data_IF_003301499576
#
_entry.id   IF_003301499576
#
_cell.length_a   1.000
_cell.length_b   1.000
_cell.length_c   1.000
_cell.angle_alpha   90.00
_cell.angle_beta   90.00
_cell.angle_gamma   90.00
#
_symmetry.space_group_name_H-M   'P 1'
#
loop_
_entity.id
_entity.type
_entity.pdbx_description
1 polymer ?
#
# COMPACT_ATOMS: atom_id res chain seq x y z
N UNK A 1 0.52 -9.67 -9.72
CA UNK A 1 -0.15 -8.35 -9.23
C UNK A 1 -0.60 -7.51 -7.46
N UNK A 2 -0.16 -6.81 -7.47
CA UNK A 2 0.07 -6.11 -6.02
C UNK A 2 -1.78 -6.39 -5.46
N UNK A 3 -2.25 -6.84 -3.81
CA UNK A 3 -3.04 -6.33 -3.34
C UNK A 3 -3.15 -4.98 -2.82
N UNK A 4 -4.56 -4.40 -3.20
CA UNK A 4 -5.14 -3.24 -2.59
C UNK A 4 -5.57 -2.81 -1.31
N UNK A 5 -5.51 -1.82 -0.77
CA UNK A 5 -6.46 -1.08 0.65
C UNK A 5 -7.49 -0.85 0.66
N UNK A 6 -9.17 -1.66 0.43
CA UNK A 6 -9.99 -1.52 0.39
C UNK A 6 -11.03 -1.45 1.62
N UNK A 7 -11.18 -0.43 2.09
CA UNK A 7 -11.65 -1.11 3.64
C UNK A 7 -12.84 -0.53 3.62
N UNK A 8 -13.94 -1.42 4.56
CA UNK A 8 -15.62 -2.03 3.91
C UNK A 8 -16.17 -1.14 4.49
N UNK A 9 -15.94 -0.05 5.32
CA UNK A 9 -17.08 1.20 5.98
C UNK A 9 -16.41 2.71 5.75
N UNK A 10 -15.03 2.89 5.52
CA UNK A 10 -14.62 4.19 5.22
C UNK A 10 -13.46 4.03 3.78
N UNK A 11 -13.72 5.27 3.25
CA UNK A 11 -12.21 5.64 2.16
C UNK A 11 -11.23 5.03 2.45
N UNK A 12 -10.00 4.43 1.21
CA UNK A 12 -8.96 4.43 1.94
C UNK A 12 -8.38 5.41 2.18
N UNK A 13 -8.65 6.98 1.99
CA UNK A 13 -8.34 8.16 1.99
C UNK A 13 -8.02 8.46 3.39
N UNK A 14 -9.26 8.21 3.98
CA UNK A 14 -9.89 8.10 5.58
C UNK A 14 -9.14 7.59 6.60
N UNK A 15 -8.93 6.09 6.03
CA UNK A 15 -8.65 5.32 6.61
C UNK A 15 -6.64 5.34 6.85
N UNK A 16 -5.99 5.69 5.54
CA UNK A 16 -5.13 6.11 5.33
C UNK A 16 -4.27 7.36 6.28
N UNK A 17 -5.26 8.48 6.81
CA UNK A 17 -4.67 9.26 7.20
C UNK A 17 -5.14 8.90 8.87
N UNK A 18 -6.16 8.39 9.13
CA UNK A 18 -6.17 7.56 10.55
C UNK A 18 -5.19 6.42 11.20
N UNK A 19 -5.02 5.49 10.14
CA UNK A 19 -3.80 4.58 10.83
C UNK A 19 -2.80 4.64 10.23
N UNK A 20 -2.63 5.35 8.96
CA UNK A 20 -1.37 5.45 8.05
C UNK A 20 -0.53 6.60 8.38
N UNK A 21 0.91 6.40 8.43
CA UNK A 21 2.08 7.51 8.55
C UNK A 21 2.26 7.94 7.29
N UNK A 22 1.69 9.01 7.08
CA UNK A 22 2.15 9.87 5.51
C UNK A 22 4.24 10.04 5.87
N UNK A 23 4.64 9.62 4.90
CA UNK A 23 6.27 9.41 3.84
C UNK A 23 6.85 9.90 2.84
N UNK A 24 7.77 10.51 3.03
CA UNK A 24 8.28 10.74 1.35
C UNK A 24 8.48 9.09 1.24
N UNK A 25 8.34 8.94 -0.05
CA UNK A 25 8.96 7.80 -1.28
C UNK A 25 10.44 7.41 -0.57
N UNK A 26 11.17 8.31 -0.43
CA UNK A 26 12.68 8.49 -0.11
C UNK A 26 12.73 7.19 0.79
N UNK A 27 12.21 7.72 1.98
CA UNK A 27 12.22 7.15 3.65
C UNK A 27 11.77 5.53 3.27
N UNK A 28 10.80 5.30 2.52
CA UNK A 28 10.44 4.14 2.52
C UNK A 28 11.91 3.10 1.50
N UNK A 29 12.00 4.03 0.43
CA UNK A 29 13.26 3.12 -0.03
C UNK A 29 14.25 2.63 0.89
N UNK A 30 14.82 3.67 1.61
CA UNK A 30 16.07 3.49 2.09
C UNK A 30 15.72 2.72 3.54
N UNK A 31 14.36 2.11 3.91
CA UNK A 31 14.01 1.47 5.16
C UNK A 31 12.50 0.49 5.09
N UNK A 32 12.76 -0.02 3.86
CA UNK A 32 11.87 -1.03 3.43
C UNK A 32 11.83 -2.11 4.11
N UNK A 33 12.97 -3.28 4.53
CA UNK A 33 13.47 -4.12 5.25
C UNK A 33 12.94 -3.89 6.93
N UNK A 34 13.16 -2.28 7.53
CA UNK A 34 13.08 -1.89 8.80
C UNK A 34 11.59 -2.09 8.96
N UNK A 35 10.79 -1.03 7.99
CA UNK A 35 9.39 -1.27 8.29
C UNK A 35 8.80 -2.37 8.25
N UNK A 36 9.22 -3.59 7.16
CA UNK A 36 8.50 -5.05 7.34
C UNK A 36 8.98 -5.73 8.72
N UNK A 37 10.17 -5.58 9.31
CA UNK A 37 10.47 -6.20 10.47
C UNK A 37 9.75 -5.43 11.71
N UNK A 38 8.85 -4.32 11.30
CA UNK A 38 8.25 -3.60 12.50
C UNK A 38 7.12 -3.94 12.49
N UNK A 39 6.73 -4.84 11.50
CA UNK A 39 5.61 -5.21 11.04
C UNK A 39 4.41 -4.07 10.15
N UNK A 40 5.07 -3.63 9.87
CA UNK A 40 4.19 -2.67 8.99
C UNK A 40 4.57 -2.38 7.28
N UNK A 41 3.53 -2.61 6.42
CA UNK A 41 3.48 -2.08 4.86
C UNK A 41 3.66 -0.92 4.70
N UNK A 42 4.41 -0.72 3.47
CA UNK A 42 4.02 0.21 2.53
C UNK A 42 2.80 0.75 2.04
N UNK A 43 1.87 1.52 1.88
CA UNK A 43 1.04 1.68 1.06
C UNK A 43 0.91 2.76 0.23
N UNK A 44 0.69 3.02 -1.19
CA UNK A 44 0.95 4.31 -2.29
C UNK A 44 -0.60 4.57 -2.78
N UNK A 45 -1.34 5.43 -2.06
CA UNK A 45 -2.15 6.20 -2.96
C UNK A 45 -2.04 6.36 -3.84
N UNK A 46 -2.83 6.43 -5.37
CA UNK A 46 -2.17 7.30 -6.53
C UNK A 46 -3.65 8.05 -7.06
N UNK A 47 -3.46 9.19 -7.47
CA UNK A 47 -4.71 9.19 -7.76
C UNK A 47 -4.54 9.45 -9.30
N UNK A 48 -5.66 8.44 -9.87
CA UNK A 48 -5.74 8.72 -11.39
C UNK A 48 -6.90 9.61 -11.70
N UNK A 49 -7.57 10.82 -11.48
CA UNK A 49 -8.41 11.63 -11.18
C UNK A 49 -9.82 11.54 -11.37
N UNK A 50 -10.01 10.30 -12.06
CA UNK A 50 -11.70 10.01 -11.27
C UNK A 50 -11.83 9.15 -10.13
N UNK A 51 -10.72 9.00 -9.36
CA UNK A 51 -11.17 7.77 -8.41
C UNK A 51 -9.24 7.57 -8.36
N UNK A 52 -8.95 7.49 -6.91
CA UNK A 52 -7.80 6.76 -6.67
C UNK A 52 -7.51 5.55 -6.11
N UNK A 53 -6.33 4.73 -6.04
CA UNK A 53 -6.18 3.47 -5.55
C UNK A 53 -5.02 3.47 -4.64
N UNK A 54 -5.15 2.32 -3.44
CA UNK A 54 -4.34 2.55 -2.39
C UNK A 54 -3.74 1.27 -2.93
N UNK A 55 -2.31 0.84 -3.32
CA UNK A 55 -1.27 -0.28 -3.73
C UNK A 55 -0.52 -0.04 -2.32
N UNK A 56 -0.71 -1.66 -1.65
CA UNK A 56 0.26 -2.15 -1.04
C UNK A 56 1.36 -2.81 -1.72
N UNK A 57 2.45 -1.75 -1.13
CA UNK A 57 3.69 -2.93 -1.29
C UNK A 57 4.15 -4.29 -1.11
N UNK A 58 3.87 -5.54 -0.65
CA UNK A 58 4.50 -6.64 0.09
C UNK A 58 5.80 -6.58 -0.08
N UNK A 59 6.76 -6.77 -1.32
CA UNK A 59 7.74 -6.63 -1.82
C UNK A 59 8.12 -5.47 -2.23
N UNK A 60 9.80 -5.06 -1.79
CA UNK A 60 10.51 -3.85 -2.49
C UNK A 60 10.64 -3.93 -3.96
N UNK A 61 10.17 -5.03 -4.31
CA UNK A 61 9.86 -5.01 -5.99
C UNK A 61 8.98 -4.28 -6.46
N UNK A 62 7.97 -4.35 -5.55
CA UNK A 62 6.07 -3.56 -5.65
C UNK A 62 6.47 -2.38 -5.91
N UNK A 63 7.07 -1.94 -4.25
CA UNK A 63 7.07 -0.58 -4.16
C UNK A 63 7.89 -0.07 -4.87
N UNK A 64 8.93 -0.59 -5.73
CA UNK A 64 9.73 -0.06 -6.99
C UNK A 64 9.05 0.32 -8.08
N UNK A 65 8.02 -0.64 -8.80
CA UNK A 65 6.97 -0.19 -9.54
C UNK A 65 6.48 1.45 -9.13
N UNK A 66 6.22 0.93 -7.55
CA UNK A 66 5.09 2.77 -7.72
C UNK A 66 5.73 3.93 -7.37
N UNK A 67 7.26 3.79 -7.26
CA UNK A 67 7.69 4.90 -7.21
C UNK A 67 8.37 5.44 -8.37
N UNK A 68 7.56 4.40 -9.33
CA UNK A 68 8.04 4.61 -10.98
C UNK A 68 7.53 6.08 -11.42
N UNK A 69 8.11 7.23 -12.41
CA UNK A 69 7.21 8.55 -12.68
C UNK A 69 6.10 7.41 -13.72
N UNK A 70 4.94 8.38 -13.25
CA UNK A 70 3.69 7.19 -14.67
C UNK A 70 2.50 9.04 -14.88
N UNK A 71 3.19 10.17 -14.15
CA UNK A 71 2.43 11.50 -14.35
C UNK A 71 1.28 11.31 -13.30
N UNK A 72 1.25 10.14 -12.21
CA UNK A 72 0.18 10.51 -11.30
C UNK A 72 0.26 10.53 -10.22
N UNK A 73 -0.07 11.66 -9.40
CA UNK A 73 0.16 12.15 -8.15
C UNK A 73 0.16 10.79 -7.78
N UNK A 74 1.35 10.78 -6.12
CA UNK A 74 1.09 9.76 -5.13
C UNK A 74 1.14 10.18 -4.21
N UNK A 75 0.90 9.45 -3.07
CA UNK A 75 1.12 10.22 -1.74
C UNK A 75 1.26 8.51 -0.87
N UNK A 76 2.47 8.54 -0.26
CA UNK A 76 3.44 7.44 0.49
C UNK A 76 2.91 7.23 1.92
N UNK A 77 2.61 6.16 2.38
CA UNK A 77 1.98 6.15 3.92
C UNK A 77 2.97 4.10 4.19
N UNK A 78 2.76 4.33 5.56
CA UNK A 78 3.29 3.24 6.65
C UNK A 78 2.11 2.91 7.21
N UNK A 79 1.77 1.91 6.73
CA UNK A 79 0.65 1.42 7.84
C UNK A 79 0.75 -0.07 8.34
N UNK A 80 0.80 -0.32 9.76
CA UNK A 80 0.60 -1.44 10.42
C UNK A 80 -0.03 -2.59 9.92
N UNK A 81 0.59 -3.77 9.83
CA UNK A 81 0.27 -5.06 9.37
C UNK A 81 -0.75 -5.50 10.02
N UNK A 82 -2.08 -5.28 10.17
CA UNK A 82 -3.35 -5.89 10.70
C UNK A 82 -3.87 -7.09 9.99
N UNK A 83 -4.31 -8.29 10.83
CA UNK A 83 -5.14 -9.17 10.05
C UNK A 83 -5.83 -9.37 8.95
N UNK A 84 -6.48 -8.29 8.74
CA UNK A 84 -7.91 -8.29 7.97
C UNK A 84 -6.87 -7.92 6.04
N UNK A 85 -5.63 -7.11 5.99
CA UNK A 85 -4.86 -7.68 5.21
C UNK A 85 -4.00 -8.50 4.10
N UNK A 86 -3.69 -9.76 5.48
CA UNK A 86 -3.41 -11.13 5.25
C UNK A 86 -4.43 -11.68 4.65
N UNK A 87 -5.16 -11.45 4.93
CA UNK A 87 -6.61 -12.22 4.53
C UNK A 87 -7.19 -11.68 2.95
N UNK A 88 -7.41 -10.56 3.01
CA UNK A 88 -7.40 -10.03 2.02
C UNK A 88 -6.60 -10.98 0.28
N UNK A 89 -4.97 -10.42 1.37
CA UNK A 89 -3.87 -10.68 0.32
C UNK A 89 -4.30 -11.98 -0.41
N UNK A 90 -4.58 -13.20 0.40
CA UNK A 90 -4.72 -14.23 0.38
C UNK A 90 -5.45 -14.52 -0.05
N UNK A 91 -6.98 -14.38 -0.15
CA UNK A 91 -7.89 -14.99 -0.74
C UNK A 91 -7.27 -14.42 -2.31
N UNK A 92 -7.32 -13.09 -2.35
CA UNK A 92 -7.24 -13.01 -3.88
C UNK A 92 -5.84 -13.13 -4.71
N UNK A 93 -4.80 -13.83 -3.84
CA UNK A 93 -3.79 -14.44 -4.46
C UNK A 93 -4.15 -16.14 -4.91
N UNK A 94 -5.34 -16.52 -4.19
CA UNK A 94 -6.14 -18.22 -4.08
C UNK A 94 -6.85 -17.81 -5.04
N UNK A 95 -7.52 -17.07 -5.58
CA UNK A 95 -8.72 -16.74 -6.34
C UNK A 95 -7.79 -16.48 -8.40
N UNK A 96 -6.83 -15.96 -8.04
CA UNK A 96 -5.78 -15.96 -9.08
C UNK A 96 -5.03 -16.53 -9.77
N UNK A 97 -4.66 -17.91 -9.04
CA UNK A 97 -4.26 -18.89 -9.63
C UNK A 97 -4.57 -20.41 -8.60
N UNK A 98 -5.88 -20.90 -8.64
CA UNK A 98 -6.26 -21.53 -8.38
C UNK A 98 -7.74 -21.85 -9.14
#
# INVERSE_FOLDING_TARGET
MGCYLDPDNESKEAYLEREGREVESDYISNNYRDIKQKGSLPVVLVDNGNFTAAGIAYTEREFERFVRYDNRPKRFFIVPIVKEYLQIAEEEWRSRYN
#
